data_IF_270699534252
#
_entry.id   IF_270699534252
#
_cell.length_a   1.000
_cell.length_b   1.000
_cell.length_c   1.000
_cell.angle_alpha   90.00
_cell.angle_beta   90.00
_cell.angle_gamma   90.00
#
_symmetry.space_group_name_H-M   'P 1'
#
loop_
_entity.id
_entity.type
_entity.pdbx_description
1 polymer ?
#
# COMPACT_ATOMS: atom_id res chain seq x y z
N UNK A 1 -38.85 9.96 21.15
CA UNK A 1 -37.96 9.58 20.16
C UNK A 1 -36.68 9.89 20.36
N UNK A 2 -36.05 8.92 21.77
CA UNK A 2 -34.80 9.02 22.47
C UNK A 2 -34.00 8.49 21.39
N UNK A 3 -33.11 9.56 20.76
CA UNK A 3 -32.04 9.25 20.10
C UNK A 3 -30.50 8.80 20.80
N UNK A 4 -30.73 7.29 21.20
CA UNK A 4 -29.68 6.54 21.94
C UNK A 4 -28.26 7.18 21.50
N UNK A 5 -27.54 8.29 22.14
CA UNK A 5 -26.56 8.66 22.16
C UNK A 5 -25.74 7.92 22.81
N UNK A 6 -25.52 6.30 22.58
CA UNK A 6 -24.85 5.24 23.82
C UNK A 6 -23.21 5.93 23.25
N UNK A 7 -22.27 6.25 23.85
CA UNK A 7 -20.88 5.65 23.66
C UNK A 7 -20.72 4.71 23.03
N UNK A 8 -20.21 5.30 21.37
CA UNK A 8 -19.40 3.76 21.09
C UNK A 8 -18.33 3.23 21.84
N UNK A 9 -18.53 1.37 22.21
CA UNK A 9 -17.39 0.98 22.73
C UNK A 9 -16.73 1.49 22.09
N UNK A 10 -15.02 1.89 22.87
CA UNK A 10 -13.59 1.86 22.56
C UNK A 10 -13.26 0.74 21.24
N UNK A 11 -13.80 -0.55 21.27
CA UNK A 11 -13.34 -1.53 20.52
C UNK A 11 -14.47 -1.30 19.05
N UNK A 12 -16.21 -0.67 19.27
CA UNK A 12 -16.27 -0.11 18.03
C UNK A 12 -15.66 1.21 17.56
N UNK A 13 -15.06 2.17 17.85
CA UNK A 13 -14.27 3.10 17.13
C UNK A 13 -12.77 2.49 16.80
N UNK A 14 -12.44 1.52 17.21
CA UNK A 14 -11.36 0.78 16.72
C UNK A 14 -11.34 0.34 15.67
N UNK A 15 -12.79 -0.57 15.67
CA UNK A 15 -13.17 -1.00 14.24
C UNK A 15 -13.52 0.01 12.98
N UNK A 16 -14.24 0.55 13.59
CA UNK A 16 -14.18 1.85 12.33
C UNK A 16 -13.32 2.34 11.92
N UNK A 17 -12.12 2.99 12.61
CA UNK A 17 -11.00 3.30 12.10
C UNK A 17 -10.08 2.22 11.43
N UNK A 18 -9.60 1.08 11.65
CA UNK A 18 -9.55 -0.76 11.00
C UNK A 18 -10.29 -0.24 9.96
N UNK A 19 -11.34 -0.35 9.22
CA UNK A 19 -12.32 -0.82 8.30
C UNK A 19 -12.06 0.55 7.19
N UNK A 20 -11.79 2.10 7.80
CA UNK A 20 -11.33 2.81 6.86
C UNK A 20 -9.84 3.05 6.73
N UNK A 21 -8.97 2.50 7.71
CA UNK A 21 -7.41 2.68 7.10
C UNK A 21 -7.32 1.12 6.24
N UNK A 22 -8.28 0.15 6.14
CA UNK A 22 -8.54 -0.99 5.33
C UNK A 22 -8.56 -0.12 3.92
N UNK A 23 -9.52 0.39 3.48
CA UNK A 23 -9.91 1.33 2.28
C UNK A 23 -8.89 2.45 1.76
N UNK A 24 -8.35 2.60 2.81
CA UNK A 24 -7.20 4.09 2.30
C UNK A 24 -6.35 2.96 2.32
N UNK A 25 -5.74 1.74 2.57
CA UNK A 25 -4.63 0.90 1.92
C UNK A 25 -5.11 0.50 0.45
N UNK A 26 -5.96 -0.38 0.75
CA UNK A 26 -6.58 -0.20 -0.65
C UNK A 26 -6.62 0.56 -2.14
N UNK A 27 -7.13 1.30 -1.75
CA UNK A 27 -7.14 2.66 -2.95
C UNK A 27 -5.21 2.67 -2.62
N UNK A 28 -4.21 3.08 -2.01
CA UNK A 28 -3.02 3.53 -2.23
C UNK A 28 -2.70 2.32 -2.75
N UNK A 29 -2.54 1.02 -2.77
CA UNK A 29 -2.32 -0.01 -3.10
C UNK A 29 -2.90 0.16 -4.41
N UNK A 30 -3.60 0.48 -4.78
CA UNK A 30 -4.29 -0.03 -6.42
C UNK A 30 -3.51 1.35 -7.11
N UNK A 31 -3.51 2.66 -6.88
CA UNK A 31 -2.95 3.43 -7.30
C UNK A 31 -1.20 2.96 -7.66
N UNK A 32 -0.47 2.22 -6.64
CA UNK A 32 0.49 1.76 -6.59
C UNK A 32 0.78 0.71 -7.78
N UNK A 33 -0.24 -0.47 -7.52
CA UNK A 33 0.16 -1.26 -8.88
C UNK A 33 -0.43 -1.05 -10.18
N UNK A 34 -1.44 0.07 -10.39
CA UNK A 34 -1.51 0.86 -11.90
C UNK A 34 -0.15 1.27 -12.26
N UNK A 35 0.40 2.18 -11.41
CA UNK A 35 1.82 2.90 -11.84
C UNK A 35 3.09 1.63 -12.13
N UNK A 36 3.38 0.60 -11.29
CA UNK A 36 3.80 -0.72 -11.45
C UNK A 36 3.39 -1.29 -13.20
N UNK A 37 2.43 -1.22 -13.70
CA UNK A 37 2.21 -1.83 -14.71
C UNK A 37 2.81 -1.15 -15.75
N UNK A 38 2.50 0.08 -15.79
CA UNK A 38 2.98 1.34 -16.20
C UNK A 38 4.56 0.92 -16.40
N UNK A 39 5.13 1.07 -15.19
CA UNK A 39 6.42 0.58 -15.10
C UNK A 39 7.17 -0.48 -15.67
N UNK A 40 6.78 -1.03 -15.27
CA UNK A 40 7.51 -2.68 -15.90
C UNK A 40 6.89 -2.50 -17.89
N UNK A 41 6.06 -2.28 -18.24
CA UNK A 41 6.17 -1.85 -19.95
C UNK A 41 7.24 -0.92 -20.18
N UNK A 42 7.68 0.06 -19.56
CA UNK A 42 9.06 0.90 -19.36
C UNK A 42 10.00 0.22 -19.45
N UNK A 43 10.28 -0.22 -18.42
CA UNK A 43 11.03 -1.22 -18.69
C UNK A 43 11.47 -2.08 -19.24
N UNK A 44 10.78 -2.91 -19.84
CA UNK A 44 10.39 -3.62 -21.05
C UNK A 44 10.96 -3.35 -22.29
N UNK A 45 10.69 -1.37 -22.57
CA UNK A 45 10.90 -1.63 -23.65
C UNK A 45 12.55 -0.94 -23.51
N UNK A 46 12.90 -0.89 -22.59
CA UNK A 46 13.93 -0.01 -22.34
C UNK A 46 15.18 -1.67 -22.88
N UNK A 47 14.84 -2.26 -22.16
CA UNK A 47 15.49 -3.48 -22.05
C UNK A 47 15.34 -4.19 -23.79
N UNK A 48 14.74 -4.10 -24.67
CA UNK A 48 14.73 -4.26 -26.10
C UNK A 48 16.22 -3.51 -26.99
N UNK A 49 16.16 -2.45 -26.20
CA UNK A 49 17.25 -1.32 -26.75
C UNK A 49 18.79 -1.05 -26.12
N UNK A 50 19.23 -2.04 -25.06
CA UNK A 50 20.01 -2.10 -24.62
C UNK A 50 21.17 -0.67 -24.71
N UNK A 51 21.30 -0.60 -25.79
CA UNK A 51 22.39 0.35 -26.63
C UNK A 51 21.80 1.87 -26.48
N UNK A 52 20.58 2.15 -25.75
CA UNK A 52 19.76 3.43 -25.69
C UNK A 52 20.18 3.71 -24.34
N UNK A 53 20.78 2.97 -23.15
CA UNK A 53 20.49 2.89 -22.21
C UNK A 53 22.46 3.43 -21.73
N UNK A 54 21.68 4.67 -21.55
CA UNK A 54 23.05 5.95 -21.28
C UNK A 54 23.42 5.53 -19.77
N UNK A 55 24.34 6.29 -19.06
CA UNK A 55 24.36 6.22 -17.65
C UNK A 55 23.30 7.17 -16.89
N UNK A 56 23.03 8.18 -17.46
CA UNK A 56 21.98 8.65 -16.60
C UNK A 56 20.99 7.25 -16.86
N UNK A 57 20.14 7.14 -17.62
CA UNK A 57 19.11 6.14 -17.79
C UNK A 57 19.10 4.91 -16.88
N UNK A 58 20.49 4.43 -16.93
CA UNK A 58 21.01 3.42 -15.79
C UNK A 58 21.00 3.83 -14.13
N UNK A 59 21.11 5.11 -13.98
CA UNK A 59 20.88 5.76 -12.81
C UNK A 59 19.33 6.07 -12.83
N UNK A 60 18.34 6.03 -13.42
CA UNK A 60 17.31 6.50 -13.46
C UNK A 60 16.25 4.90 -13.23
N UNK A 61 16.96 4.36 -13.68
CA UNK A 61 16.21 2.88 -13.31
C UNK A 61 17.05 2.52 -11.77
N UNK A 62 18.28 2.81 -11.54
CA UNK A 62 18.61 2.27 -10.00
C UNK A 62 17.41 2.85 -8.95
N UNK A 63 17.32 4.63 -9.19
CA UNK A 63 16.87 5.46 -8.15
C UNK A 63 14.99 4.86 -8.41
N UNK A 64 14.41 4.43 -9.73
CA UNK A 64 13.06 3.54 -9.72
C UNK A 64 12.93 2.45 -9.14
N UNK A 65 13.70 1.51 -9.42
CA UNK A 65 14.25 0.49 -8.69
C UNK A 65 14.38 0.25 -6.62
N UNK A 66 14.95 1.01 -6.60
CA UNK A 66 15.18 1.64 -4.64
C UNK A 66 13.70 2.33 -4.55
N UNK A 67 13.01 2.73 -5.32
CA UNK A 67 11.76 3.48 -4.62
C UNK A 67 10.73 2.45 -4.92
N UNK A 68 10.75 1.43 -5.71
CA UNK A 68 9.72 0.49 -6.05
C UNK A 68 9.71 -0.72 -4.58
N UNK A 69 11.27 -0.87 -4.30
CA UNK A 69 11.85 -2.21 -3.23
C UNK A 69 10.93 -1.67 -2.00
N UNK A 70 11.24 0.12 -1.66
CA UNK A 70 10.13 0.17 -0.44
C UNK A 70 9.63 0.76 -0.34
N UNK A 71 8.71 0.87 -1.46
CA UNK A 71 7.19 0.81 -1.34
C UNK A 71 6.80 -0.45 -1.17
N UNK A 72 6.93 -1.69 -1.58
CA UNK A 72 6.42 -3.24 -1.61
C UNK A 72 7.09 -3.29 0.17
N UNK A 73 7.97 -2.87 0.20
CA UNK A 73 7.88 -3.46 1.60
C UNK A 73 7.27 -2.94 2.34
N UNK A 74 7.08 -1.34 2.18
CA UNK A 74 6.14 -0.22 3.24
C UNK A 74 4.70 -1.18 3.49
N UNK A 75 4.34 -1.60 1.94
CA UNK A 75 2.92 -1.78 1.89
C UNK A 75 2.66 -3.22 2.75
N UNK A 76 3.26 -4.04 2.84
CA UNK A 76 3.89 -5.65 3.58
C UNK A 76 3.92 -5.52 4.58
N UNK A 77 4.10 -4.00 5.43
CA UNK A 77 4.26 -3.54 6.97
C UNK A 77 3.06 -3.50 7.39
N UNK A 78 2.29 -2.65 6.27
CA UNK A 78 0.97 -1.75 6.76
C UNK A 78 -0.05 -3.13 6.63
N UNK A 79 0.15 -3.83 5.93
CA UNK A 79 -0.81 -5.09 5.54
C UNK A 79 -1.01 -6.38 7.18
N UNK A 80 0.95 -6.20 7.35
CA UNK A 80 0.72 -7.08 8.87
C UNK A 80 0.21 -6.22 9.78
N UNK A 81 0.45 -5.34 9.93
CA UNK A 81 0.08 -3.91 11.17
C UNK A 81 -1.36 -4.53 11.16
N UNK A 82 -2.36 -4.63 10.19
CA UNK A 82 -3.39 -3.96 10.22
C UNK A 82 -3.83 -5.57 11.01
N UNK A 83 -3.49 -6.79 9.90
CA UNK A 83 -3.90 -7.85 10.05
C UNK A 83 -3.69 -8.14 11.69
N UNK A 84 -2.56 -7.80 12.97
CA UNK A 84 -2.44 -7.79 14.07
C UNK A 84 -3.26 -6.46 14.78
N UNK A 85 -3.49 -5.74 14.26
CA UNK A 85 -4.85 -5.07 15.08
C UNK A 85 -6.19 -5.73 15.19
N UNK A 86 -6.78 -6.53 13.84
CA UNK A 86 -7.57 -7.01 13.35
C UNK A 86 -7.57 -8.55 14.37
N UNK A 87 -6.74 -9.10 14.61
CA UNK A 87 -6.31 -10.47 15.02
C UNK A 87 -6.43 -10.01 17.08
N UNK A 88 -6.34 -8.80 17.28
CA UNK A 88 -6.37 -7.98 18.56
C UNK A 88 -7.61 -7.96 18.72
N UNK A 89 -8.49 -7.05 17.89
CA UNK A 89 -9.93 -6.97 18.07
C UNK A 89 -10.63 -8.20 17.71
N UNK A 90 -10.60 -9.44 17.30
CA UNK A 90 -11.57 -10.44 17.19
C UNK A 90 -10.92 -11.52 18.29
N UNK A 91 -10.42 -11.40 18.93
CA UNK A 91 -9.93 -12.20 20.20
C UNK A 91 -10.58 -11.61 21.58
N UNK A 92 -11.21 -10.43 21.46
CA UNK A 92 -11.76 -9.70 22.44
C UNK A 92 -13.57 -10.02 22.40
N UNK A 93 -13.72 -10.88 21.97
CA UNK A 93 -15.37 -11.05 21.89
C UNK A 93 -15.88 -11.93 22.47
#
# INVERSE_FOLDING_TARGET
>A
MSESNLPLTEDAIKREQLSSDFANLNEDFSKFSEECAFLFDALAAIGREPECITPHTSEGIRHLCYWLKYQVIGYREKIDEMQDCWRVLSRKK
#
